data_IF_695890656450
#
_entry.id   IF_695890656450
#
_cell.length_a   1.000
_cell.length_b   1.000
_cell.length_c   1.000
_cell.angle_alpha   90.00
_cell.angle_beta   90.00
_cell.angle_gamma   90.00
#
_symmetry.space_group_name_H-M   'P 1'
#
loop_
_entity.id
_entity.type
_entity.pdbx_description
1 polymer ?
#
# COMPACT_ATOMS: atom_id res chain seq x y z
N UNK A 1 1.06 4.25 -12.44
CA UNK A 1 1.56 3.60 -13.58
C UNK A 1 1.37 3.34 -14.66
N UNK A 2 0.59 3.96 -15.69
CA UNK A 2 1.21 4.50 -17.29
C UNK A 2 3.13 5.26 -16.91
N UNK A 3 3.57 5.30 -16.13
CA UNK A 3 4.70 5.76 -16.37
C UNK A 3 5.91 4.30 -16.07
N UNK A 4 5.52 3.63 -15.23
CA UNK A 4 6.05 1.78 -15.02
C UNK A 4 5.59 1.07 -15.88
N UNK A 5 4.68 1.15 -16.62
CA UNK A 5 3.94 0.42 -17.69
C UNK A 5 4.63 0.42 -19.15
N UNK A 6 4.73 1.96 -19.23
CA UNK A 6 4.99 2.78 -20.66
C UNK A 6 3.50 3.06 -21.86
N UNK A 7 2.44 2.45 -20.85
CA UNK A 7 1.26 2.68 -21.76
C UNK A 7 0.04 3.82 -20.94
N UNK A 8 -0.59 4.50 -21.97
CA UNK A 8 -1.29 5.38 -21.32
C UNK A 8 -2.51 4.90 -20.93
N UNK A 9 -2.65 4.92 -19.58
CA UNK A 9 -4.67 4.59 -18.81
C UNK A 9 -5.07 5.77 -18.65
N UNK A 10 -6.40 5.65 -19.54
CA UNK A 10 -7.23 6.83 -19.21
C UNK A 10 -8.36 6.67 -17.91
N UNK A 11 -8.63 5.23 -17.90
CA UNK A 11 -9.33 4.98 -16.69
C UNK A 11 -8.83 3.97 -15.86
N UNK A 12 -9.03 3.87 -14.44
CA UNK A 12 -8.65 2.74 -13.41
C UNK A 12 -8.97 1.75 -13.84
N UNK A 13 -8.26 0.48 -14.82
CA UNK A 13 -8.47 -0.61 -15.08
C UNK A 13 -7.99 -1.78 -14.31
N UNK A 14 -8.41 -3.25 -14.81
CA UNK A 14 -7.86 -4.45 -13.86
C UNK A 14 -6.27 -4.24 -13.94
N UNK A 15 -5.69 -3.88 -15.25
CA UNK A 15 -4.42 -3.87 -14.77
C UNK A 15 -3.25 -2.58 -14.46
N UNK A 16 -4.30 -1.32 -14.15
CA UNK A 16 -3.97 -0.36 -13.35
C UNK A 16 -4.29 -0.82 -11.84
N UNK A 17 -5.06 -1.80 -11.33
CA UNK A 17 -5.32 -1.87 -10.08
C UNK A 17 -3.99 -3.48 -9.85
N UNK A 18 -3.97 -4.39 -10.91
CA UNK A 18 -2.77 -5.26 -10.53
C UNK A 18 -1.57 -4.74 -10.34
N UNK A 19 -1.08 -3.50 -11.10
CA UNK A 19 0.38 -3.16 -11.05
C UNK A 19 0.00 -2.31 -9.54
N UNK A 20 -0.64 -1.70 -9.03
CA UNK A 20 -0.63 -0.97 -8.00
C UNK A 20 -0.58 -2.15 -7.13
N UNK A 21 -1.23 -3.59 -6.92
CA UNK A 21 -0.94 -4.36 -5.87
C UNK A 21 0.48 -4.79 -5.79
N UNK A 22 1.02 -5.19 -7.67
CA UNK A 22 2.34 -5.62 -7.74
C UNK A 22 3.45 -4.62 -6.74
N UNK A 23 3.56 -3.17 -6.84
CA UNK A 23 4.07 -2.34 -6.06
C UNK A 23 3.70 -2.54 -4.71
N UNK A 24 2.68 -2.53 -4.30
CA UNK A 24 2.17 -2.60 -2.78
C UNK A 24 2.77 -3.61 -1.97
N UNK A 25 3.12 -5.12 -2.67
CA UNK A 25 3.67 -6.25 -2.74
C UNK A 25 5.15 -6.03 -2.52
N UNK A 26 5.89 -4.97 -3.38
CA UNK A 26 7.15 -4.85 -2.90
C UNK A 26 7.48 -4.01 -1.99
N UNK A 27 6.75 -3.15 -1.59
CA UNK A 27 6.85 -1.95 -0.73
C UNK A 27 6.47 -3.21 0.51
N UNK A 28 5.75 -4.02 0.57
CA UNK A 28 5.24 -4.63 2.09
C UNK A 28 6.68 -5.83 2.12
N UNK A 29 7.07 -6.41 0.90
CA UNK A 29 8.02 -7.29 1.01
C UNK A 29 9.41 -6.92 1.63
N UNK A 30 9.94 -5.44 0.85
CA UNK A 30 10.84 -4.39 1.35
C UNK A 30 11.19 -4.06 2.94
N UNK A 31 9.87 -3.82 3.30
CA UNK A 31 9.54 -3.43 4.58
C UNK A 31 10.02 -4.76 5.53
N UNK A 32 9.56 -5.43 5.55
CA UNK A 32 9.23 -6.81 6.16
C UNK A 32 10.48 -7.67 6.64
N UNK A 33 11.37 -7.32 5.50
CA UNK A 33 12.83 -7.97 5.12
C UNK A 33 13.45 -6.64 6.20
N UNK A 34 13.37 -5.60 6.24
CA UNK A 34 14.44 -4.71 7.13
C UNK A 34 13.85 -4.42 8.49
N UNK A 35 12.48 -4.86 8.69
CA UNK A 35 11.90 -4.68 10.07
C UNK A 35 12.37 -6.40 10.75
N UNK A 36 12.46 -7.87 9.78
CA UNK A 36 13.21 -8.90 10.17
C UNK A 36 14.63 -8.72 10.58
N UNK A 37 15.78 -7.53 9.62
CA UNK A 37 16.63 -7.94 9.95
C UNK A 37 16.86 -7.24 11.43
N UNK A 38 15.88 -5.96 11.83
CA UNK A 38 15.71 -5.10 12.82
C UNK A 38 15.32 -6.49 14.13
N UNK A 39 15.07 -7.35 13.87
CA UNK A 39 14.38 -8.52 15.16
C UNK A 39 12.94 -8.84 15.19
N UNK A 40 12.40 -7.95 14.22
CA UNK A 40 10.72 -8.26 14.60
C UNK A 40 10.20 -8.79 13.41
N UNK A 41 9.51 -9.79 14.09
CA UNK A 41 8.56 -10.90 12.92
C UNK A 41 7.32 -10.48 12.49
N UNK A 42 6.64 -10.31 11.72
CA UNK A 42 5.18 -9.94 11.18
C UNK A 42 5.04 -11.46 10.28
N UNK A 43 3.76 -12.33 10.78
CA UNK A 43 2.86 -12.64 9.81
C UNK A 43 2.11 -11.89 8.81
N UNK A 44 2.15 -12.54 7.33
CA UNK A 44 1.94 -12.26 5.87
C UNK A 44 -0.08 -12.01 6.47
N UNK A 45 -0.09 -11.41 6.06
CA UNK A 45 -1.63 -10.74 5.35
C UNK A 45 -1.74 -10.80 3.85
N UNK A 46 -2.41 -11.28 2.94
CA UNK A 46 -2.60 -11.10 1.74
C UNK A 46 -3.38 -9.67 1.41
N UNK A 47 -2.76 -8.96 0.20
CA UNK A 47 -2.51 -7.08 0.07
C UNK A 47 -4.28 -7.51 -0.09
N UNK A 48 -5.11 -6.21 -0.15
CA UNK A 48 -6.27 -5.87 -0.29
C UNK A 48 -6.16 -4.62 -1.12
N UNK A 49 -6.67 -5.07 -2.83
CA UNK A 49 -7.14 -3.50 -3.23
C UNK A 49 -8.42 -3.07 -3.45
N UNK A 50 -8.89 -1.88 -2.81
CA UNK A 50 -10.14 -1.44 -3.20
C UNK A 50 -10.56 -0.55 -3.86
N UNK A 51 -10.77 -0.95 -4.74
CA UNK A 51 -10.95 0.67 -6.25
C UNK A 51 -12.59 1.03 -5.59
N UNK A 52 -12.12 2.69 -5.43
CA UNK A 52 -14.36 3.55 -5.39
C UNK A 52 -13.36 4.85 -5.37
N UNK A 53 -14.73 5.45 -6.29
CA UNK A 53 -14.45 7.09 -6.00
C UNK A 53 -15.12 7.58 -4.80
N UNK A 54 -14.21 7.91 -3.68
CA UNK A 54 -14.53 8.50 -2.40
C UNK A 54 -15.08 7.71 -1.48
N UNK A 55 -14.29 6.52 -1.31
CA UNK A 55 -14.40 5.45 -0.71
C UNK A 55 -13.21 5.93 0.57
N UNK A 56 -13.91 5.93 1.58
CA UNK A 56 -13.15 5.74 2.78
C UNK A 56 -12.86 4.51 3.56
N UNK A 57 -11.90 4.47 3.68
CA UNK A 57 -10.92 3.17 4.10
C UNK A 57 -11.02 3.24 5.63
N UNK A 58 -11.65 3.14 6.60
CA UNK A 58 -11.98 2.82 8.32
C UNK A 58 -11.45 2.00 8.96
N UNK A 59 -10.08 1.65 9.49
CA UNK A 59 -9.46 1.27 10.29
C UNK A 59 -10.33 0.36 11.23
N UNK A 60 -10.26 -0.47 11.39
CA UNK A 60 -11.29 -1.30 12.35
C UNK A 60 -10.21 -1.66 13.72
N UNK A 61 -10.14 -0.53 14.70
CA UNK A 61 -9.46 -0.91 15.72
C UNK A 61 -8.60 0.05 16.54
N UNK A 62 -8.28 0.31 17.96
CA UNK A 62 -7.68 1.37 18.20
C UNK A 62 -5.82 1.15 17.93
N UNK A 63 -5.70 1.04 16.80
CA UNK A 63 -4.53 1.07 16.66
C UNK A 63 -3.56 2.27 16.30
N UNK A 64 -1.92 2.80 16.31
CA UNK A 64 -2.19 4.04 16.46
C UNK A 64 -1.45 3.53 15.01
N UNK A 65 -1.72 4.14 14.25
CA UNK A 65 -1.59 4.59 12.28
C UNK A 65 -0.12 5.67 12.19
N UNK A 66 0.67 5.21 11.27
CA UNK A 66 1.40 6.23 10.85
C UNK A 66 1.62 6.29 9.40
N UNK A 67 0.88 7.67 9.00
CA UNK A 67 0.42 8.30 8.02
C UNK A 67 1.65 8.57 7.27
N UNK A 68 2.13 8.36 5.91
CA UNK A 68 3.29 9.00 4.70
C UNK A 68 2.48 9.46 3.87
N UNK A 69 2.42 11.13 3.81
CA UNK A 69 1.82 11.61 2.71
C UNK A 69 3.01 11.66 1.40
N UNK A 70 2.66 11.32 0.46
CA UNK A 70 3.51 11.46 -0.84
C UNK A 70 2.92 12.52 -1.99
N UNK A 71 3.97 13.49 -2.67
CA UNK A 71 3.09 14.30 -3.55
C UNK A 71 3.98 13.73 -4.97
N UNK A 72 3.14 13.95 -5.70
CA UNK A 72 3.85 13.60 -7.51
C UNK A 72 3.28 14.27 -8.36
N UNK A 73 3.77 15.07 -9.67
CA UNK A 73 3.64 15.72 -10.47
C UNK A 73 2.07 15.21 -10.51
N UNK A 74 1.39 14.19 -11.25
CA UNK A 74 0.01 13.32 -11.14
C UNK A 74 -0.89 13.17 -10.17
N UNK A 75 -0.46 13.78 -8.73
CA UNK A 75 -1.60 13.86 -7.65
C UNK A 75 -0.72 13.50 -6.19
N UNK A 76 -1.89 13.13 -5.42
CA UNK A 76 -1.21 12.83 -4.34
C UNK A 76 -1.99 11.28 -3.55
N UNK A 77 -1.17 11.21 -3.32
CA UNK A 77 -1.03 9.74 -2.13
C UNK A 77 -0.85 9.18 -0.92
N UNK A 78 -1.16 8.79 -0.06
CA UNK A 78 -0.81 8.13 1.18
C UNK A 78 -0.39 6.60 1.55
N UNK A 79 0.64 6.76 1.98
CA UNK A 79 0.82 5.04 2.86
C UNK A 79 0.87 5.33 4.32
N UNK A 80 -0.36 4.77 5.12
CA UNK A 80 -0.64 3.95 5.98
C UNK A 80 -0.04 3.00 6.92
N UNK A 81 0.82 2.94 7.69
CA UNK A 81 1.27 1.96 8.49
C UNK A 81 0.29 1.56 10.24
N UNK A 82 0.30 0.60 10.10
CA UNK A 82 -0.53 0.44 11.54
C UNK A 82 0.19 -1.09 11.63
N UNK A 83 0.44 -1.41 13.33
CA UNK A 83 1.65 -2.24 13.81
C UNK A 83 0.74 -2.87 15.40
N UNK A 84 0.30 -3.77 15.42
CA UNK A 84 -0.23 -4.34 16.77
C UNK A 84 0.75 -5.34 17.45
N UNK A 85 1.14 -5.21 18.28
CA UNK A 85 1.89 -6.06 18.91
C UNK A 85 1.16 -7.64 19.24
N UNK A 86 1.59 -8.69 19.17
CA UNK A 86 1.32 -10.16 19.25
C UNK A 86 1.98 -10.14 20.83
N UNK A 87 1.00 -9.99 21.87
CA UNK A 87 1.41 -10.51 22.77
C UNK A 87 1.42 -12.43 22.98
#
# INVERSE_FOLDING_TARGET
>A
VSSMVGEEYKEVNGEVADAVGEITNMICAGAKKNLAELGHKFDMATPIVIKGKDTEINEIGETTSTVIPFKTDKGEFVVEISLVPKG
#
